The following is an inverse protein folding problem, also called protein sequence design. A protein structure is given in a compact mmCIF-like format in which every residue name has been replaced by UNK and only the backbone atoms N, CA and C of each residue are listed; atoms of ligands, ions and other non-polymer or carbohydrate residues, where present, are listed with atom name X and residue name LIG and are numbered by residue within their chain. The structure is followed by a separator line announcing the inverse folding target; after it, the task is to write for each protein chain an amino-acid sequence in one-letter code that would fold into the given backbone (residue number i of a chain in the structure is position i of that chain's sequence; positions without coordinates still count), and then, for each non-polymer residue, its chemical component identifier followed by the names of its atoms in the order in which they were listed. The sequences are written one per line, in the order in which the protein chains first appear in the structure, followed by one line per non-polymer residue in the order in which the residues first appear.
data_IF_733451321320
#
_entry.id   IF_733451321320
#
_cell.length_a   1.000
_cell.length_b   1.000
_cell.length_c   1.000
_cell.angle_alpha   90.00
_cell.angle_beta   90.00
_cell.angle_gamma   90.00
#
_symmetry.space_group_name_H-M   'P 1'
#
loop_
_entity.id
_entity.type
_entity.pdbx_description
1 polymer ?
#
# COMPACT_ATOMS: atom_id res chain seq x y z
N UNK A 1 12.84 7.08 -89.05
CA UNK A 1 13.17 7.52 -87.88
C UNK A 1 12.10 6.82 -86.67
N UNK A 2 12.82 6.41 -85.44
CA UNK A 2 12.03 5.34 -84.95
C UNK A 2 11.97 6.10 -83.23
N UNK A 3 11.31 6.39 -82.64
CA UNK A 3 11.12 6.83 -81.34
C UNK A 3 10.92 5.80 -80.11
N UNK A 4 12.00 5.79 -79.56
CA UNK A 4 12.56 5.14 -78.39
C UNK A 4 11.50 5.95 -77.63
N UNK A 5 10.33 5.33 -76.76
CA UNK A 5 9.68 5.08 -75.25
C UNK A 5 10.36 4.85 -74.13
N UNK A 6 11.19 5.68 -73.26
CA UNK A 6 11.64 5.23 -72.23
C UNK A 6 10.61 5.21 -71.09
N UNK A 7 10.13 4.32 -70.49
CA UNK A 7 9.26 4.20 -69.36
C UNK A 7 10.12 4.13 -68.11
N UNK A 8 9.78 5.16 -67.15
CA UNK A 8 10.06 5.65 -66.07
C UNK A 8 9.24 4.76 -64.69
N UNK A 9 9.74 3.76 -64.33
CA UNK A 9 9.27 2.79 -63.31
C UNK A 9 9.23 3.18 -61.95
N UNK A 10 8.67 4.34 -61.61
CA UNK A 10 8.98 4.94 -60.36
C UNK A 10 8.58 3.60 -59.15
N UNK A 11 9.55 3.05 -58.21
CA UNK A 11 8.76 1.99 -57.06
C UNK A 11 8.69 2.92 -56.19
N UNK A 12 7.85 2.37 -55.92
CA UNK A 12 6.83 3.33 -54.69
C UNK A 12 7.79 2.64 -53.71
N UNK A 13 8.40 3.21 -52.70
CA UNK A 13 8.77 2.55 -51.14
C UNK A 13 8.02 2.72 -50.31
N UNK A 14 7.08 1.66 -50.16
CA UNK A 14 6.03 1.64 -48.85
C UNK A 14 7.06 1.43 -47.59
N UNK A 15 7.18 2.59 -46.80
CA UNK A 15 7.53 2.96 -45.75
C UNK A 15 6.79 1.84 -44.95
N UNK A 16 6.73 0.36 -44.41
CA UNK A 16 5.74 0.22 -43.48
C UNK A 16 6.66 0.74 -41.93
N UNK A 17 5.71 1.64 -41.31
CA UNK A 17 5.58 2.72 -39.99
C UNK A 17 5.37 0.82 -39.35
N UNK A 18 6.27 -0.33 -39.00
CA UNK A 18 5.87 -0.94 -38.16
C UNK A 18 5.50 -0.04 -36.29
N UNK A 19 4.51 0.61 -36.27
CA UNK A 19 3.96 0.72 -34.74
C UNK A 19 4.16 -0.31 -33.88
N UNK A 20 5.07 -0.38 -33.00
CA UNK A 20 5.74 -1.16 -31.95
C UNK A 20 4.38 -0.76 -31.09
N UNK A 21 3.50 -1.97 -31.47
CA UNK A 21 2.12 -1.99 -30.76
C UNK A 21 2.61 -2.15 -28.93
N UNK A 22 2.76 -1.31 -28.38
CA UNK A 22 3.15 -1.18 -26.64
C UNK A 22 2.34 -2.24 -26.37
N UNK A 23 2.63 -3.45 -25.82
CA UNK A 23 2.36 -4.44 -25.21
C UNK A 23 1.65 -4.12 -24.35
N UNK A 24 0.78 -4.33 -23.62
CA UNK A 24 -0.31 -4.25 -23.29
C UNK A 24 0.27 -4.40 -21.58
N UNK A 25 0.64 -3.81 -20.52
CA UNK A 25 1.61 -4.62 -18.78
C UNK A 25 0.35 -5.28 -18.58
N UNK A 26 0.53 -6.64 -18.60
CA UNK A 26 -0.46 -7.66 -17.68
C UNK A 26 -0.76 -7.18 -16.32
N UNK A 27 -1.24 -7.18 -15.62
CA UNK A 27 -1.46 -7.13 -13.93
C UNK A 27 -1.92 -7.93 -12.97
N UNK A 28 -1.31 -7.87 -12.02
CA UNK A 28 -1.86 -9.15 -10.91
C UNK A 28 -2.04 -8.95 -10.00
N UNK A 29 -3.13 -8.56 -9.09
CA UNK A 29 -3.04 -8.57 -7.46
C UNK A 29 -3.37 -9.94 -6.42
N UNK A 30 -1.85 -10.01 -6.33
CA UNK A 30 -1.62 -10.62 -5.09
C UNK A 30 -1.90 -10.78 -3.96
N UNK A 31 -2.65 -11.10 -2.83
CA UNK A 31 -3.11 -11.18 -1.77
C UNK A 31 -3.22 -11.54 -0.70
N UNK A 32 -3.02 -11.47 0.82
CA UNK A 32 -3.80 -12.56 2.06
C UNK A 32 -4.36 -11.75 2.85
N UNK A 33 -5.26 -11.92 3.11
CA UNK A 33 -6.81 -11.63 3.99
C UNK A 33 -7.24 -12.74 4.92
N UNK A 34 -7.69 -12.59 6.19
CA UNK A 34 -8.35 -12.82 7.14
C UNK A 34 -9.72 -12.90 7.42
N UNK A 35 -9.77 -11.14 7.45
CA UNK A 35 -11.39 -10.50 7.99
C UNK A 35 -11.55 -9.41 6.91
N UNK A 36 -11.56 -10.07 5.53
CA UNK A 36 -11.84 -9.53 4.37
C UNK A 36 -11.39 -8.41 4.03
N UNK A 37 -10.80 -7.47 5.30
CA UNK A 37 -10.26 -6.12 4.95
C UNK A 37 -9.83 -5.57 3.85
N UNK A 38 -8.18 -6.81 3.68
CA UNK A 38 -6.87 -6.79 2.64
C UNK A 38 -8.01 -7.65 1.37
N UNK A 39 -8.56 -7.99 1.67
CA UNK A 39 -9.66 -8.45 -0.17
C UNK A 39 -10.37 -7.32 -0.38
N UNK A 40 -11.10 -7.01 0.40
CA UNK A 40 -11.96 -5.59 -0.61
C UNK A 40 -10.97 -4.72 -0.95
N UNK A 41 -9.87 -4.38 -0.63
CA UNK A 41 -8.52 -3.38 -0.81
C UNK A 41 -8.60 -4.08 -1.99
N UNK A 42 -7.79 -5.24 -2.51
CA UNK A 42 -7.65 -6.11 -3.48
C UNK A 42 -8.57 -6.00 -4.65
N UNK A 43 -9.88 -6.05 -4.47
CA UNK A 43 -11.07 -6.29 -5.07
C UNK A 43 -11.40 -4.79 -5.68
N UNK A 44 -11.18 -3.67 -4.73
CA UNK A 44 -11.05 -2.54 -5.32
C UNK A 44 -9.99 -2.03 -6.41
N UNK A 45 -9.03 -2.63 -6.29
CA UNK A 45 -8.08 -2.35 -7.34
C UNK A 45 -8.29 -3.22 -8.38
N UNK A 46 -8.36 -4.61 -8.22
CA UNK A 46 -8.42 -5.11 -9.25
C UNK A 46 -10.07 -4.42 -10.49
N UNK A 47 -11.12 -3.80 -9.38
CA UNK A 47 -12.18 -2.75 -10.32
C UNK A 47 -11.83 -1.96 -10.77
N UNK A 48 -11.14 -1.62 -10.79
CA UNK A 48 -10.41 -0.20 -11.37
C UNK A 48 -9.21 -0.13 -12.07
N UNK A 49 -9.07 -1.65 -11.94
CA UNK A 49 -7.26 -1.68 -13.37
C UNK A 49 -7.91 -2.86 -14.27
N UNK A 50 -8.85 -3.90 -13.73
CA UNK A 50 -9.07 -5.30 -14.86
C UNK A 50 -8.01 -6.20 -14.98
N UNK A 51 -7.22 -5.65 -13.52
CA UNK A 51 -6.14 -7.18 -12.80
C UNK A 51 -6.42 -8.24 -12.60
N UNK A 52 -5.72 -9.24 -12.89
CA UNK A 52 -6.05 -10.58 -12.20
C UNK A 52 -6.23 -10.34 -11.34
N UNK A 53 -6.67 -11.53 -10.19
CA UNK A 53 -6.14 -11.39 -8.36
C UNK A 53 -6.07 -12.52 -8.23
N UNK A 54 -5.47 -13.08 -7.39
CA UNK A 54 -5.14 -14.40 -6.71
C UNK A 54 -5.57 -14.22 -5.06
N UNK A 55 -6.08 -15.12 -4.86
CA UNK A 55 -5.58 -15.01 -2.64
C UNK A 55 -4.82 -16.23 -2.20
N UNK A 56 -4.08 -15.47 -1.69
CA UNK A 56 -3.01 -16.39 -1.33
C UNK A 56 -3.40 -17.29 0.28
N UNK A 57 -3.44 -18.53 -0.06
CA UNK A 57 -4.08 -19.38 0.69
C UNK A 57 -2.82 -20.30 1.71
N UNK A 58 -2.89 -20.40 2.98
CA UNK A 58 -2.17 -20.91 4.05
C UNK A 58 -2.75 -22.36 4.19
N UNK A 59 -1.57 -23.85 3.76
CA UNK A 59 -2.33 -24.84 3.65
C UNK A 59 -3.05 -25.50 5.13
N UNK A 60 -2.39 -24.98 5.77
CA UNK A 60 -3.17 -24.87 7.43
C UNK A 60 -4.02 -23.45 7.52
N UNK A 61 -4.96 -23.35 7.54
CA UNK A 61 -5.96 -21.88 7.60
C UNK A 61 -5.41 -21.67 8.93
N UNK A 62 -5.19 -20.10 8.94
CA UNK A 62 -5.21 -19.12 10.08
C UNK A 62 -6.90 -19.30 11.05
N UNK A 63 -6.68 -19.39 12.32
CA UNK A 63 -7.95 -19.32 12.98
C UNK A 63 -8.58 -17.63 12.72
N UNK A 64 -10.04 -17.75 12.89
CA UNK A 64 -10.43 -16.11 12.73
C UNK A 64 -10.91 -15.75 13.85
N UNK A 65 -10.56 -16.29 14.76
CA UNK A 65 -10.42 -15.69 16.22
C UNK A 65 -8.73 -14.73 16.31
N UNK A 66 -9.24 -13.24 16.99
CA UNK A 66 -7.66 -12.43 16.83
C UNK A 66 -6.83 -12.75 18.05
N UNK A 67 -7.11 -13.73 19.16
CA UNK A 67 -6.03 -14.12 20.25
C UNK A 67 -5.46 -15.42 19.87
N UNK A 68 -6.55 -16.59 18.67
CA UNK A 68 -5.53 -17.19 18.36
C UNK A 68 -4.55 -16.85 17.15
N UNK A 69 -5.16 -16.07 16.28
CA UNK A 69 -3.94 -15.23 15.24
C UNK A 69 -2.34 -15.18 15.77
N UNK A 70 -3.04 -13.97 17.10
CA UNK A 70 -1.59 -13.19 17.70
C UNK A 70 -1.00 -14.79 18.30
N UNK A 71 -1.70 -15.53 19.22
CA UNK A 71 -0.81 -16.86 19.80
C UNK A 71 0.09 -17.89 18.62
N UNK A 72 -0.94 -18.28 18.10
CA UNK A 72 -0.30 -18.84 16.44
C UNK A 72 0.68 -18.16 15.91
N UNK A 73 1.07 -16.69 15.30
CA UNK A 73 1.60 -15.82 14.85
C UNK A 73 2.81 -15.49 15.28
N UNK A 74 2.63 -15.19 16.84
CA UNK A 74 3.74 -15.25 17.91
C UNK A 74 5.29 -17.07 17.78
N UNK A 75 4.37 -17.57 18.44
CA UNK A 75 5.02 -19.22 17.97
C UNK A 75 5.96 -19.09 16.74
N UNK A 76 4.84 -18.83 15.68
CA UNK A 76 5.61 -19.41 14.34
C UNK A 76 7.24 -18.39 14.00
N UNK A 77 6.62 -17.27 14.46
CA UNK A 77 8.26 -16.02 14.76
C UNK A 77 9.19 -16.86 15.95
N UNK A 78 8.43 -16.94 17.08
CA UNK A 78 9.56 -17.48 17.78
C UNK A 78 10.41 -19.02 17.34
N UNK A 79 9.59 -19.48 17.16
CA UNK A 79 10.49 -21.34 16.19
C UNK A 79 11.13 -20.59 14.60
N UNK A 80 10.75 -19.37 14.22
CA UNK A 80 11.43 -18.93 13.32
C UNK A 80 10.95 -19.86 12.11
N UNK A 81 9.77 -20.20 11.95
CA UNK A 81 8.63 -21.16 10.94
C UNK A 81 8.12 -20.42 10.37
N UNK A 82 8.40 -20.43 9.07
CA UNK A 82 6.72 -19.51 7.71
C UNK A 82 5.93 -20.64 7.58
N UNK A 83 4.87 -20.28 7.44
CA UNK A 83 3.61 -21.30 7.54
C UNK A 83 3.07 -21.57 5.68
N UNK A 84 3.37 -22.88 5.42
CA UNK A 84 3.76 -23.61 4.35
C UNK A 84 2.67 -23.36 3.37
N UNK A 85 2.30 -22.26 2.02
CA UNK A 85 1.40 -21.70 1.42
C UNK A 85 0.88 -22.69 0.26
N UNK A 86 -0.09 -22.90 0.21
CA UNK A 86 -0.89 -23.49 -1.11
C UNK A 86 0.00 -22.49 -2.51
N UNK A 87 0.18 -23.23 -3.70
CA UNK A 87 0.90 -22.79 -4.99
C UNK A 87 -0.59 -21.94 -5.54
N UNK A 88 -0.03 -21.03 -6.21
CA UNK A 88 -1.08 -19.82 -6.98
C UNK A 88 -1.76 -20.44 -8.26
N UNK A 89 -2.29 -20.40 -8.88
CA UNK A 89 -2.70 -20.76 -10.29
C UNK A 89 -2.20 -20.23 -11.36
N UNK A 90 -1.40 -19.01 -10.97
CA UNK A 90 -0.98 -17.74 -11.87
C UNK A 90 0.01 -18.05 -12.11
N UNK A 91 1.15 -17.52 -13.77
CA UNK A 91 2.37 -17.80 -13.95
C UNK A 91 2.60 -16.34 -14.12
N UNK A 92 3.43 -16.45 -12.79
CA UNK A 92 4.21 -14.87 -12.64
C UNK A 92 4.73 -14.31 -13.29
N UNK A 93 4.67 -15.16 -14.77
CA UNK A 93 6.33 -14.39 -15.78
C UNK A 93 5.39 -13.95 -16.75
N UNK A 94 4.07 -14.08 -16.61
CA UNK A 94 3.11 -13.46 -17.72
C UNK A 94 2.45 -11.99 -17.19
N UNK A 95 2.78 -11.47 -16.25
CA UNK A 95 2.96 -10.15 -15.41
C UNK A 95 3.93 -8.66 -15.22
N UNK A 96 3.75 -8.21 -15.62
CA UNK A 96 4.91 -6.91 -15.49
C UNK A 96 4.80 -5.75 -14.23
N UNK A 97 3.11 -6.04 -13.46
CA UNK A 97 3.32 -5.32 -12.25
C UNK A 97 2.79 -6.47 -11.71
N UNK A 98 2.74 -5.84 -10.57
CA UNK A 98 2.15 -6.95 -9.36
C UNK A 98 1.69 -5.85 -8.36
N UNK A 99 0.27 -6.24 -7.63
CA UNK A 99 0.16 -5.40 -6.61
C UNK A 99 0.00 -6.73 -5.80
N UNK A 100 0.95 -6.44 -4.39
CA UNK A 100 1.06 -6.91 -3.35
C UNK A 100 0.56 -6.64 -2.15
N UNK A 101 -0.73 -7.10 -1.61
CA UNK A 101 -1.65 -7.03 -0.75
C UNK A 101 -1.29 -7.88 0.71
N UNK A 102 -1.34 -7.35 1.64
CA UNK A 102 -1.12 -7.90 3.13
C UNK A 102 -2.02 -7.19 4.26
N UNK A 103 -2.08 -7.75 5.36
CA UNK A 103 -2.43 -6.84 6.69
C UNK A 103 -1.02 -7.02 7.23
N UNK A 104 -1.50 -5.97 8.47
CA UNK A 104 0.36 -5.27 8.96
C UNK A 104 -0.06 -6.40 10.45
N UNK A 105 1.44 -7.31 10.48
CA UNK A 105 1.17 -8.15 12.08
C UNK A 105 2.87 -7.87 12.07
N UNK A 106 2.55 -7.66 13.86
CA UNK A 106 3.21 -6.99 14.54
C UNK A 106 4.53 -5.87 13.54
N UNK A 107 3.99 -5.07 12.92
CA UNK A 107 4.95 -3.94 12.51
C UNK A 107 5.28 -4.52 11.20
N UNK A 108 5.16 -5.45 10.57
CA UNK A 108 5.07 -5.34 9.27
C UNK A 108 4.21 -6.32 8.49
N UNK A 109 4.19 -7.14 7.37
CA UNK A 109 3.33 -8.06 6.47
C UNK A 109 2.88 -9.33 7.36
N UNK A 110 2.14 -9.62 7.14
CA UNK A 110 1.50 -11.37 7.68
C UNK A 110 2.37 -12.34 7.40
N UNK A 111 3.00 -13.12 7.93
CA UNK A 111 3.83 -14.45 8.23
C UNK A 111 3.25 -15.42 6.33
N UNK A 112 2.04 -15.37 6.29
CA UNK A 112 1.64 -16.07 4.80
C UNK A 112 2.32 -14.85 3.70
N UNK A 113 2.20 -14.00 3.90
CA UNK A 113 2.46 -13.23 2.70
C UNK A 113 4.17 -12.96 2.59
N UNK A 114 5.22 -13.89 3.91
CA UNK A 114 5.90 -13.09 4.11
C UNK A 114 6.86 -14.77 3.26
N UNK A 115 6.18 -15.64 3.80
CA UNK A 115 5.86 -17.32 2.83
C UNK A 115 6.41 -17.30 1.74
N UNK A 116 4.67 -16.59 0.82
CA UNK A 116 4.54 -16.79 -0.36
C UNK A 116 5.98 -15.70 -1.07
N UNK A 117 6.44 -14.66 -0.54
CA UNK A 117 7.74 -13.78 -1.15
C UNK A 117 8.81 -14.20 -1.16
N UNK A 118 9.09 -15.74 -0.37
CA UNK A 118 10.26 -16.54 -0.20
C UNK A 118 10.29 -17.05 -1.27
N UNK A 119 9.21 -17.99 -2.06
CA UNK A 119 9.44 -18.69 -3.42
C UNK A 119 8.99 -17.41 -4.48
N UNK A 120 8.48 -16.76 -4.22
CA UNK A 120 8.20 -16.23 -5.68
C UNK A 120 9.16 -15.15 -6.51
N UNK A 121 9.23 -15.56 -7.71
CA UNK A 121 9.77 -15.04 -8.81
C UNK A 121 9.63 -13.34 -8.96
N UNK A 122 10.00 -12.42 -8.49
CA UNK A 122 9.50 -11.27 -8.56
C UNK A 122 10.92 -10.27 -9.12
N UNK A 123 11.69 -11.16 -9.88
CA UNK A 123 13.36 -10.48 -10.54
C UNK A 123 12.34 -9.51 -11.66
N UNK A 124 12.88 -8.04 -11.80
CA UNK A 124 12.64 -7.01 -13.10
C UNK A 124 10.93 -6.74 -12.61
N UNK A 125 10.43 -7.17 -12.03
CA UNK A 125 8.77 -6.85 -11.95
C UNK A 125 8.66 -5.77 -10.91
N UNK A 126 7.69 -4.66 -11.43
CA UNK A 126 7.12 -3.82 -10.49
C UNK A 126 5.95 -4.22 -9.72
N UNK A 127 6.64 -3.64 -8.24
CA UNK A 127 5.85 -4.09 -7.00
C UNK A 127 5.00 -3.07 -6.59
N UNK A 128 3.54 -3.14 -6.37
CA UNK A 128 3.37 -1.88 -5.93
C UNK A 128 2.58 -2.82 -4.82
N UNK A 129 3.08 -2.24 -3.24
CA UNK A 129 2.78 -2.76 -2.33
C UNK A 129 0.90 -2.21 -1.81
N UNK A 130 0.44 -2.68 -1.18
CA UNK A 130 -0.88 -2.02 -0.11
C UNK A 130 -1.16 -2.97 0.96
N UNK A 131 -1.41 -2.22 2.11
CA UNK A 131 -1.53 -3.32 2.98
C UNK A 131 -2.82 -2.42 4.05
N UNK A 132 -2.99 -3.14 4.71
CA UNK A 132 -4.31 -2.78 5.74
C UNK A 132 -3.95 -2.91 7.43
N UNK A 133 -4.42 -2.18 8.21
CA UNK A 133 -3.86 -2.30 9.49
C UNK A 133 -4.70 -1.29 10.38
N UNK A 134 -4.62 -1.57 11.69
CA UNK A 134 -5.06 -1.22 13.19
C UNK A 134 -4.43 0.42 13.12
N UNK A 135 -3.49 0.72 13.52
CA UNK A 135 -2.39 2.05 13.54
C UNK A 135 -1.64 2.36 12.30
N UNK A 136 -0.55 1.16 12.33
CA UNK A 136 0.54 1.55 11.67
C UNK A 136 1.33 0.28 10.58
N UNK A 137 2.69 0.80 10.49
CA UNK A 137 3.37 -0.25 9.85
C UNK A 137 3.85 -0.39 8.20
N UNK A 138 3.29 0.29 7.68
CA UNK A 138 3.39 0.52 6.27
C UNK A 138 4.79 0.56 5.85
N UNK A 139 5.40 1.68 6.20
CA UNK A 139 6.50 1.79 6.08
C UNK A 139 7.83 1.12 6.07
N UNK A 140 7.42 0.41 7.51
CA UNK A 140 8.26 -1.13 7.71
C UNK A 140 8.32 -2.17 7.16
N UNK A 141 6.90 -2.25 6.37
CA UNK A 141 6.86 -3.33 5.74
C UNK A 141 6.87 -3.02 4.45
N UNK A 142 6.88 -2.21 3.72
CA UNK A 142 7.73 -1.75 2.49
C UNK A 142 8.98 -1.77 2.76
N UNK A 143 9.86 -1.53 3.69
CA UNK A 143 11.46 -1.27 3.87
C UNK A 143 11.71 -2.75 3.91
N UNK A 144 11.55 -3.70 4.73
CA UNK A 144 11.07 -5.25 4.43
C UNK A 144 10.81 -6.01 3.60
N UNK A 145 9.81 -5.46 2.95
CA UNK A 145 9.44 -6.39 1.40
C UNK A 145 11.05 -5.67 0.19
N UNK A 146 11.22 -4.54 0.44
CA UNK A 146 12.60 -4.35 -0.36
C UNK A 146 13.70 -5.04 -0.20
N UNK A 147 13.74 -5.23 0.93
CA UNK A 147 14.58 -6.39 1.70
C UNK A 147 14.72 -7.69 1.21
N UNK A 148 13.77 -7.97 1.24
CA UNK A 148 13.17 -9.33 0.74
C UNK A 148 13.30 -9.64 -0.92
N UNK A 149 13.10 -8.57 -1.54
CA UNK A 149 13.03 -8.42 -3.12
C UNK A 149 13.49 -7.31 -3.54
N UNK A 150 15.10 -7.70 -3.50
CA UNK A 150 16.01 -6.93 -3.93
C UNK A 150 15.95 -6.46 -5.36
N UNK A 151 15.70 -7.46 -6.33
CA UNK A 151 15.69 -7.69 -7.75
C UNK A 151 14.59 -6.95 -7.98
N UNK A 152 13.18 -6.92 -7.69
CA UNK A 152 12.00 -6.04 -7.97
C UNK A 152 11.92 -5.02 -7.74
N UNK A 153 11.29 -4.09 -8.89
CA UNK A 153 11.34 -2.41 -8.09
C UNK A 153 10.34 -2.22 -7.46
N UNK A 154 10.32 -1.73 -6.09
CA UNK A 154 9.33 -1.53 -5.23
C UNK A 154 8.87 -0.35 -5.58
N UNK A 155 7.72 0.36 -6.20
CA UNK A 155 7.15 1.66 -6.04
C UNK A 155 6.30 1.80 -5.10
N UNK A 156 5.47 3.21 -4.84
CA UNK A 156 4.70 3.58 -4.27
C UNK A 156 3.07 2.87 -4.24
N UNK A 157 3.03 2.00 -3.21
CA UNK A 157 1.75 2.17 -2.98
C UNK A 157 1.48 2.63 -1.92
N UNK A 158 -0.17 1.91 -1.25
CA UNK A 158 -0.54 2.45 0.30
C UNK A 158 -0.63 1.41 1.09
N UNK A 159 -1.09 2.42 2.56
CA UNK A 159 -1.14 1.58 3.20
C UNK A 159 -3.00 2.36 3.66
N UNK A 160 -3.82 1.24 4.36
CA UNK A 160 -5.03 2.17 4.90
C UNK A 160 -5.63 1.82 6.31
N UNK A 161 -5.78 2.34 7.08
CA UNK A 161 -6.26 1.65 8.33
C UNK A 161 -8.02 1.13 7.79
N UNK A 162 -8.15 -0.40 9.11
CA UNK A 162 -9.52 -0.57 8.72
C UNK A 162 -10.32 -0.14 9.51
N UNK A 163 -10.61 1.29 10.42
CA UNK A 163 -11.06 1.81 10.34
C UNK A 163 -11.79 3.07 9.08
N UNK A 164 -11.13 3.35 8.24
CA UNK A 164 -11.07 4.37 7.01
C UNK A 164 -11.34 3.55 5.57
N UNK A 165 -11.78 2.19 5.64
CA UNK A 165 -12.33 1.24 4.62
C UNK A 165 -13.33 1.94 3.49
N UNK A 166 -14.09 2.80 4.16
CA UNK A 166 -14.70 4.13 3.38
C UNK A 166 -14.34 4.62 2.14
N UNK A 167 -12.98 5.26 2.88
CA UNK A 167 -12.25 6.22 1.84
C UNK A 167 -11.17 5.33 1.06
N UNK A 168 -11.07 4.12 0.98
CA UNK A 168 -10.44 3.50 0.03
C UNK A 168 -10.65 3.59 -1.43
N UNK A 169 -11.67 4.07 -2.06
CA UNK A 169 -12.20 4.00 -3.35
C UNK A 169 -11.15 5.36 -3.99
N UNK A 170 -11.01 6.19 -2.70
CA UNK A 170 -10.27 7.28 -3.28
C UNK A 170 -8.59 7.52 -3.12
N UNK A 171 -8.23 6.69 -2.40
CA UNK A 171 -6.83 6.01 -1.83
C UNK A 171 -6.46 5.36 -2.87
N UNK A 172 -7.14 4.39 -3.29
CA UNK A 172 -6.57 3.46 -4.80
C UNK A 172 -7.01 4.66 -5.80
N UNK A 173 -7.73 5.53 -6.25
CA UNK A 173 -7.62 6.59 -7.03
C UNK A 173 -6.45 7.17 -7.33
N UNK A 174 -6.05 7.77 -5.68
CA UNK A 174 -4.65 8.57 -5.77
C UNK A 174 -3.57 7.80 -6.17
N UNK A 175 -3.49 6.12 -5.43
CA UNK A 175 -2.16 5.69 -5.97
C UNK A 175 -2.31 5.66 -7.57
N UNK A 176 -3.13 5.10 -8.20
CA UNK A 176 -3.51 4.41 -9.95
C UNK A 176 -2.66 6.11 -10.30
N UNK A 177 -3.62 7.27 -10.38
CA UNK A 177 -2.97 8.48 -11.06
C UNK A 177 -1.33 8.78 -10.47
N UNK A 178 -0.88 8.14 -9.14
CA UNK A 178 0.25 8.19 -9.23
C UNK A 178 1.55 7.45 -9.84
N UNK A 179 0.73 6.07 -10.17
CA UNK A 179 1.56 5.54 -11.36
C UNK A 179 1.36 5.83 -12.58
N UNK A 180 0.25 6.46 -12.99
CA UNK A 180 0.48 6.90 -14.42
C UNK A 180 -0.99 5.75 -14.91
N UNK A 181 -1.87 5.45 -13.96
CA UNK A 181 -2.92 4.31 -14.73
C UNK A 181 -3.92 4.70 -14.24
N UNK A 182 -4.13 5.37 -13.93
CA UNK A 182 -5.38 6.87 -14.08
C UNK A 182 -5.57 7.62 -14.39
N UNK A 183 -6.21 8.37 -15.42
CA UNK A 183 -6.22 9.51 -15.63
C UNK A 183 -5.93 10.80 -14.33
N UNK A 184 -6.10 11.81 -14.37
CA UNK A 184 -5.98 12.55 -13.23
C UNK A 184 -4.54 13.46 -13.09
N UNK A 185 -4.61 14.42 -11.84
CA UNK A 185 -3.46 15.10 -11.56
C UNK A 185 -2.88 14.30 -9.73
N UNK A 186 -1.95 14.12 -10.02
CA UNK A 186 -1.47 13.78 -8.62
C UNK A 186 -1.53 14.78 -7.17
N UNK A 187 -1.71 14.83 -6.23
CA UNK A 187 -2.00 15.65 -5.28
C UNK A 187 -0.13 15.71 -4.70
N UNK A 188 0.15 17.27 -5.05
CA UNK A 188 1.50 17.27 -4.73
C UNK A 188 1.06 18.24 -3.08
N UNK A 189 1.57 17.38 -1.80
CA UNK A 189 1.47 17.81 -0.54
C UNK A 189 2.77 18.27 0.10
N UNK A 190 2.59 19.53 0.23
CA UNK A 190 3.17 20.71 0.77
C UNK A 190 3.95 19.63 1.84
N UNK A 191 5.34 20.25 2.71
CA UNK A 191 6.00 19.58 3.56
C UNK A 191 5.16 20.20 4.59
N UNK A 192 5.02 19.38 6.19
CA UNK A 192 4.58 19.98 7.25
C UNK A 192 5.16 21.02 7.45
N UNK A 193 4.51 22.02 7.98
CA UNK A 193 4.92 23.14 9.11
C UNK A 193 6.15 22.97 9.92
N UNK A 194 7.16 23.51 10.25
CA UNK A 194 7.57 23.51 11.86
C UNK A 194 6.67 23.18 13.12
N UNK A 195 7.64 22.15 13.83
CA UNK A 195 7.13 22.05 14.92
C UNK A 195 6.95 22.47 16.07
N UNK A 196 5.58 23.02 16.66
CA UNK A 196 5.09 24.12 17.68
C UNK A 196 5.00 22.86 18.65
N UNK A 197 4.95 23.79 19.85
CA UNK A 197 3.93 23.51 21.07
C UNK A 197 2.48 23.04 20.97
N UNK A 198 2.03 21.69 21.27
CA UNK A 198 0.51 21.66 20.82
C UNK A 198 0.04 22.83 21.98
N UNK A 199 -1.20 23.41 21.03
CA UNK A 199 -2.54 24.39 21.91
C UNK A 199 -3.27 23.55 22.11
N UNK A 200 -4.32 24.28 22.63
CA UNK A 200 -5.61 23.81 23.37
C UNK A 200 -6.73 23.44 22.16
N UNK A 201 -6.25 23.97 21.16
CA UNK A 201 -7.00 23.43 20.05
C UNK A 201 -6.60 22.17 19.10
N UNK A 202 -4.93 22.36 19.23
CA UNK A 202 -4.35 21.17 18.32
C UNK A 202 -5.04 19.76 19.30
N UNK A 203 -4.60 20.14 20.51
CA UNK A 203 -4.91 19.12 21.63
C UNK A 203 -6.70 18.65 21.52
N UNK A 204 -7.32 19.10 21.02
CA UNK A 204 -8.89 18.60 20.78
C UNK A 204 -8.76 18.39 19.44
N UNK A 205 -8.21 18.59 18.47
CA UNK A 205 -8.03 17.53 17.25
C UNK A 205 -7.03 16.67 17.02
N UNK A 206 -6.18 16.69 18.19
CA UNK A 206 -5.40 15.23 18.64
C UNK A 206 -6.56 14.02 19.08
N UNK A 207 -6.90 14.70 20.19
CA UNK A 207 -7.87 13.59 21.26
C UNK A 207 -9.08 13.13 20.52
N UNK A 208 -10.14 13.53 19.78
CA UNK A 208 -10.77 13.48 18.98
C UNK A 208 -10.70 12.60 17.78
N UNK A 209 -9.10 12.43 17.45
CA UNK A 209 -8.47 11.53 16.12
C UNK A 209 -8.54 10.56 16.70
N UNK A 210 -8.22 10.71 18.07
CA UNK A 210 -7.62 8.72 18.06
C UNK A 210 -8.73 8.33 20.10
N UNK A 211 -9.33 9.49 19.59
CA UNK A 211 -10.73 8.78 20.66
C UNK A 211 -11.53 7.07 20.30
N UNK A 212 -10.97 6.29 21.39
CA UNK A 212 -11.82 5.07 21.03
C UNK A 212 -10.71 4.01 20.83
N UNK A 213 -9.72 4.48 20.27
CA UNK A 213 -8.27 3.20 19.98
C UNK A 213 -7.76 3.28 21.37
N UNK A 214 -8.25 1.71 21.60
CA UNK A 214 -7.26 2.03 23.16
C UNK A 214 -5.82 1.39 23.13
N UNK A 215 -5.37 0.94 21.41
CA UNK A 215 -4.00 0.77 21.68
C UNK A 215 -2.69 1.70 21.91
N UNK A 216 -3.36 3.04 21.81
CA UNK A 216 -2.32 4.18 21.53
C UNK A 216 -3.33 5.21 22.95
N UNK A 217 -2.83 5.47 23.91
CA UNK A 217 -2.59 6.10 25.14
C UNK A 217 -1.52 7.17 25.42
N UNK A 218 -1.76 8.16 24.00
CA UNK A 218 -1.05 8.85 23.81
C UNK A 218 -0.95 10.70 24.29
N UNK A 219 0.30 11.38 24.71
CA UNK A 219 0.03 12.31 24.98
C UNK A 219 0.84 13.46 23.46
N UNK A 220 0.05 14.19 23.09
CA UNK A 220 0.56 15.12 22.05
C UNK A 220 1.57 15.83 22.54
N UNK A 221 2.98 16.03 22.20
CA UNK A 221 3.52 17.20 22.32
C UNK A 221 4.21 18.86 21.68
N UNK A 222 4.11 18.10 20.68
CA UNK A 222 4.37 19.15 19.31
C UNK A 222 3.54 18.78 17.94
N UNK A 223 3.26 19.80 16.97
CA UNK A 223 2.48 19.79 15.85
C UNK A 223 3.20 20.39 15.15
N UNK A 224 3.44 20.01 13.66
CA UNK A 224 3.53 20.50 12.38
C UNK A 224 1.80 19.96 11.41
N UNK A 225 1.88 21.18 10.72
CA UNK A 225 -0.03 21.05 9.62
C UNK A 225 0.82 20.69 8.37
N UNK A 226 -0.08 20.64 7.52
CA UNK A 226 -0.03 21.39 5.81
C UNK A 226 -1.12 21.10 5.16
N UNK A 227 -2.00 21.91 4.09
CA UNK A 227 -2.89 21.84 3.49
C UNK A 227 -3.12 20.39 2.27
N UNK A 228 -3.57 19.78 2.49
CA UNK A 228 -4.30 19.12 1.61
C UNK A 228 -5.75 18.92 0.66
N UNK A 229 -5.99 18.44 -0.40
CA UNK A 229 -7.02 18.40 -0.79
C UNK A 229 -8.38 18.24 0.06
N UNK A 230 -8.00 16.81 0.61
CA UNK A 230 -9.68 16.67 2.22
C UNK A 230 -9.22 17.43 3.18
N UNK A 231 -8.37 18.51 3.40
CA UNK A 231 -8.58 19.71 4.44
C UNK A 231 -7.37 20.03 5.08
N UNK A 232 -6.69 19.75 6.29
CA UNK A 232 -5.65 19.55 6.80
C UNK A 232 -5.30 18.58 7.60
N UNK A 233 -3.96 18.49 6.95
CA UNK A 233 -3.18 17.68 7.85
C UNK A 233 -2.47 17.42 8.79
N UNK A 234 -2.20 16.89 10.26
CA UNK A 234 -1.58 17.39 11.23
C UNK A 234 -0.31 16.12 11.56
N UNK A 235 0.57 16.69 11.91
CA UNK A 235 2.04 15.51 12.19
C UNK A 235 1.88 15.63 13.22
N UNK A 236 1.92 15.21 14.51
CA UNK A 236 1.99 15.21 15.73
C UNK A 236 2.97 14.49 15.95
N UNK A 237 4.27 14.78 16.95
CA UNK A 237 5.04 13.99 17.66
C UNK A 237 4.19 14.05 19.10
N UNK A 238 4.30 12.70 19.92
CA UNK A 238 3.49 11.97 21.10
C UNK A 238 4.56 11.34 21.80
N UNK A 239 3.81 11.07 22.90
CA UNK A 239 4.68 10.17 24.01
C UNK A 239 3.33 9.18 24.17
N UNK A 240 3.49 7.80 23.79
CA UNK A 240 2.65 6.96 23.91
C UNK A 240 2.82 6.24 24.98
N UNK A 241 2.12 5.85 26.35
CA UNK A 241 2.63 5.10 27.64
C UNK A 241 1.51 3.49 27.48
N UNK A 242 2.84 2.86 28.10
CA UNK A 242 2.22 1.67 27.45
C UNK A 242 1.51 1.18 29.37
N UNK A 243 0.52 -0.02 29.36
CA UNK A 243 0.44 -0.30 30.59
C UNK A 243 1.37 -1.16 31.51
N UNK A 244 2.21 -1.01 31.42
CA UNK A 244 3.32 -1.18 32.42
C UNK A 244 4.72 -0.23 32.95
N UNK A 245 3.91 1.29 32.32
CA UNK A 245 4.14 2.42 32.70
C UNK A 245 5.64 3.29 31.44
N UNK A 246 5.83 2.33 30.63
CA UNK A 246 7.01 2.38 29.80
C UNK A 246 6.24 3.43 28.77
N UNK A 247 7.45 4.43 28.00
CA UNK A 247 6.71 5.39 27.23
C UNK A 247 7.72 5.48 26.29
N UNK A 248 7.29 5.42 25.05
CA UNK A 248 7.62 5.41 23.85
C UNK A 248 7.41 6.62 22.71
N UNK A 249 8.03 7.17 22.07
CA UNK A 249 7.79 8.19 21.46
C UNK A 249 7.07 7.49 20.21
N UNK A 250 6.23 8.24 19.55
CA UNK A 250 5.14 8.11 18.45
C UNK A 250 5.21 9.30 17.80
N UNK A 251 4.66 9.10 16.73
CA UNK A 251 4.28 9.74 15.30
C UNK A 251 3.08 9.64 14.82
N UNK A 252 1.57 10.50 15.13
CA UNK A 252 0.69 9.93 14.56
C UNK A 252 0.53 11.23 13.34
N UNK A 253 -0.63 10.97 12.39
CA UNK A 253 -0.91 11.23 11.57
C UNK A 253 -2.39 11.84 11.56
N UNK A 254 -2.62 13.31 11.27
CA UNK A 254 -3.94 12.84 11.69
C UNK A 254 -4.67 13.94 10.42
N UNK A 255 -6.05 13.65 10.30
CA UNK A 255 -6.70 14.69 9.11
C UNK A 255 -7.68 15.28 9.59
N UNK A 256 -7.93 16.33 9.35
CA UNK A 256 -9.42 16.86 9.49
C UNK A 256 -10.38 17.97 8.07
N UNK A 257 -11.09 16.80 7.80
CA UNK A 257 -11.70 17.71 7.08
C UNK A 257 -12.67 18.60 7.21
N UNK A 258 -13.15 19.05 6.59
CA UNK A 258 -13.82 20.65 6.84
C UNK A 258 -15.23 20.72 7.64
N UNK A 259 -15.91 19.39 7.40
CA UNK A 259 -17.20 18.73 7.53
C UNK A 259 -17.26 17.85 8.49
N UNK A 260 -16.46 17.07 8.97
CA UNK A 260 -15.29 15.78 9.71
C UNK A 260 -15.25 16.03 11.29
N UNK A 261 -15.43 15.16 11.88
CA UNK A 261 -14.40 15.26 12.87
C UNK A 261 -13.34 14.48 12.52
N UNK A 262 -11.88 14.57 12.87
CA UNK A 262 -10.67 14.77 13.06
C UNK A 262 -10.70 12.99 13.30
N UNK A 263 -9.46 12.57 12.28
CA UNK A 263 -9.38 11.46 12.62
C UNK A 263 -7.69 11.01 12.07
N UNK A 264 -7.17 9.80 12.66
CA UNK A 264 -5.87 9.43 12.40
C UNK A 264 -5.53 8.23 11.23
N UNK A 265 -4.78 8.70 10.51
CA UNK A 265 -4.83 8.11 9.55
C UNK A 265 -3.73 7.07 9.73
N UNK A 266 -2.52 7.64 10.34
CA UNK A 266 -1.01 6.30 10.66
C UNK A 266 -0.77 6.83 11.83
N UNK A 267 -0.20 5.58 12.93
CA UNK A 267 1.08 5.86 13.60
C UNK A 267 2.50 5.28 13.23
N UNK A 268 3.32 6.25 13.49
CA UNK A 268 4.84 5.74 12.95
C UNK A 268 5.13 5.42 14.34
N UNK A 269 5.65 4.26 14.78
CA UNK A 269 6.13 3.63 16.58
C UNK A 269 8.21 4.01 15.75
N UNK A 270 8.87 5.52 16.96
CA UNK A 270 9.81 5.12 16.75
C UNK A 270 10.72 4.10 17.35
#
# INVERSE_FOLDING_TARGET
MKKILTIVLAGLLLAACTSKEKAVKKSLVVYYSITSTTQKAAECIQQKTGADIVALQAKDAYPTDFQQIIQRSQQEMKDSVLPEMLPIEADLSAYDTIFVGYPIWFGTYALPMKSWLSKADLKGKVIVPFCTFGSGGYKQSVADLKAQQPEAQIVDGFGIRSALMDKLPGVVDEMLIGLGMKEGEKEVKADFSEQKAVEKADEEVFNTAVKGYQMLNAKALTVGSRQVKAGTEYCFKAENSSPDGSKRPVTVYVTKEADADPYFTLVDYE
#
